data_IF_526215583390
#
_entry.id   IF_526215583390
#
_cell.length_a   1.000
_cell.length_b   1.000
_cell.length_c   1.000
_cell.angle_alpha   90.00
_cell.angle_beta   90.00
_cell.angle_gamma   90.00
#
_symmetry.space_group_name_H-M   'P 1'
#
loop_
_entity.id
_entity.type
_entity.pdbx_description
1 polymer ?
#
# COMPACT_ATOMS: atom_id res chain seq x y z
N UNK A 1 1.84 21.95 -9.46
CA UNK A 1 2.99 21.05 -10.40
C UNK A 1 3.21 21.83 -10.96
N UNK A 2 4.52 22.43 -11.01
CA UNK A 2 5.51 23.31 -11.99
C UNK A 2 6.56 22.49 -12.66
N UNK A 3 5.82 20.95 -12.84
CA UNK A 3 6.63 20.42 -13.77
C UNK A 3 5.86 19.71 -14.85
N UNK A 4 4.61 19.97 -15.54
CA UNK A 4 3.67 19.37 -15.93
C UNK A 4 3.42 17.99 -16.28
N UNK A 5 4.15 17.17 -14.71
CA UNK A 5 3.72 15.82 -14.87
C UNK A 5 2.69 15.10 -14.48
N UNK A 6 2.12 14.22 -15.13
CA UNK A 6 0.83 13.41 -14.60
C UNK A 6 1.20 12.40 -13.25
N UNK A 7 0.70 12.37 -12.54
CA UNK A 7 0.29 11.66 -11.48
C UNK A 7 0.17 10.52 -11.47
N UNK A 8 0.45 9.49 -10.89
CA UNK A 8 -0.44 8.07 -10.39
C UNK A 8 -1.11 7.73 -9.15
N UNK A 9 -1.81 7.02 -8.62
CA UNK A 9 -2.23 6.61 -7.53
C UNK A 9 -2.14 5.04 -7.57
N UNK A 10 -1.51 4.50 -6.53
CA UNK A 10 -0.85 3.14 -6.28
C UNK A 10 -1.36 2.89 -4.70
N UNK A 11 -1.60 1.78 -4.31
CA UNK A 11 -1.73 1.27 -2.22
C UNK A 11 -0.96 1.00 -2.03
N UNK A 12 0.71 0.46 -2.98
CA UNK A 12 1.64 -0.18 -2.69
C UNK A 12 1.11 -1.61 -1.70
N UNK A 13 0.49 -2.08 -2.35
CA UNK A 13 0.00 -3.35 -1.69
C UNK A 13 1.05 -4.69 -1.87
N UNK A 14 0.84 -4.83 -0.72
CA UNK A 14 1.78 -6.46 -0.05
C UNK A 14 0.96 -7.41 0.31
N UNK A 15 -0.47 -7.40 0.54
CA UNK A 15 -1.15 -9.26 0.64
C UNK A 15 -2.61 -8.51 0.24
N UNK A 16 -2.90 -9.76 0.25
CA UNK A 16 -4.67 -9.99 -0.62
C UNK A 16 -5.56 -9.00 0.36
N UNK A 17 -5.69 -9.57 1.67
CA UNK A 17 -6.72 -9.19 2.29
C UNK A 17 -6.56 -8.33 3.53
N UNK A 18 -7.39 -7.36 4.36
CA UNK A 18 -6.91 -6.35 5.49
C UNK A 18 -6.42 -7.30 6.52
N UNK A 19 -7.32 -8.58 6.82
CA UNK A 19 -6.80 -9.52 7.66
C UNK A 19 -5.03 -10.36 7.74
N UNK A 20 -4.27 -10.06 6.73
CA UNK A 20 -3.16 -10.44 6.19
C UNK A 20 -1.90 -9.86 6.57
N UNK A 21 -2.55 -8.51 7.29
CA UNK A 21 -1.35 -7.59 7.62
C UNK A 21 -0.21 -8.79 8.49
N UNK A 22 -0.68 -9.34 9.26
CA UNK A 22 0.10 -10.01 10.64
C UNK A 22 0.61 -11.19 9.75
N UNK A 23 0.02 -11.54 9.01
CA UNK A 23 0.96 -12.57 8.37
C UNK A 23 2.09 -12.09 7.32
N UNK A 24 2.05 -10.79 7.08
CA UNK A 24 2.53 -10.32 6.04
C UNK A 24 3.69 -9.61 7.00
N UNK A 25 3.27 -9.14 8.35
CA UNK A 25 5.00 -8.87 9.44
C UNK A 25 5.64 -9.77 9.50
N UNK A 26 4.84 -11.23 10.12
CA UNK A 26 5.87 -12.25 10.13
C UNK A 26 6.95 -12.92 9.15
N UNK A 27 6.06 -13.01 7.73
CA UNK A 27 7.02 -12.70 6.17
C UNK A 27 8.31 -12.15 6.66
N UNK A 28 7.94 -10.62 6.48
CA UNK A 28 8.89 -10.03 6.89
C UNK A 28 9.87 -10.15 8.05
N UNK A 29 9.53 -10.69 9.04
CA UNK A 29 10.40 -11.25 9.79
C UNK A 29 11.45 -12.32 9.64
N UNK A 30 10.65 -13.12 9.50
CA UNK A 30 11.76 -14.21 8.30
C UNK A 30 12.80 -13.79 7.62
N UNK A 31 12.32 -13.02 6.66
CA UNK A 31 13.50 -12.64 5.40
C UNK A 31 13.99 -11.83 6.52
N UNK A 32 14.39 -11.04 7.40
CA UNK A 32 15.20 -10.23 7.65
C UNK A 32 16.03 -10.89 9.15
N UNK A 33 15.75 -12.28 9.16
CA UNK A 33 16.61 -12.90 10.51
C UNK A 33 16.20 -12.11 11.72
N UNK A 34 14.87 -12.04 12.03
CA UNK A 34 13.80 -10.78 12.82
C UNK A 34 12.77 -11.81 13.51
N UNK A 35 12.57 -11.16 14.82
CA UNK A 35 11.56 -12.44 15.75
C UNK A 35 10.03 -10.87 16.00
N UNK A 36 9.44 -11.17 16.21
CA UNK A 36 7.67 -10.66 16.30
C UNK A 36 8.26 -9.47 17.62
N UNK A 37 8.93 -10.28 18.70
CA UNK A 37 9.78 -9.72 20.04
C UNK A 37 10.72 -8.89 19.63
N UNK A 38 11.44 -8.73 18.48
CA UNK A 38 12.33 -7.70 18.34
C UNK A 38 11.98 -6.46 18.15
N UNK A 39 12.37 -5.56 19.22
CA UNK A 39 11.64 -3.77 18.82
C UNK A 39 12.37 -3.10 17.58
N UNK A 40 13.37 -3.68 17.27
CA UNK A 40 14.00 -3.00 16.01
C UNK A 40 13.96 -3.66 14.91
N UNK A 41 12.87 -4.19 14.66
CA UNK A 41 11.98 -5.21 13.46
C UNK A 41 11.16 -4.04 12.82
N UNK A 42 11.52 -4.57 11.29
CA UNK A 42 10.43 -3.11 10.51
C UNK A 42 9.08 -3.83 11.11
N UNK A 43 8.49 -2.52 10.89
CA UNK A 43 6.59 -2.97 11.42
C UNK A 43 6.29 -1.59 10.78
N UNK A 44 5.11 -1.79 10.04
CA UNK A 44 4.32 -1.10 9.34
C UNK A 44 3.40 -0.27 10.25
N UNK A 45 3.28 0.76 10.51
CA UNK A 45 2.53 1.76 11.78
C UNK A 45 0.74 1.38 11.21
N UNK A 46 0.56 1.36 9.84
CA UNK A 46 -1.09 0.07 9.35
C UNK A 46 -1.20 -0.36 9.16
N UNK A 47 -2.10 -1.10 8.53
CA UNK A 47 -2.25 -2.18 8.12
C UNK A 47 -3.54 -2.17 6.55
N UNK A 48 -3.04 -0.82 5.80
CA UNK A 48 -3.98 -0.45 4.23
C UNK A 48 -3.39 -1.34 3.34
N UNK A 49 -1.97 -1.48 3.66
CA UNK A 49 -1.32 -2.24 2.23
C UNK A 49 -2.03 -3.27 1.45
N UNK A 50 -3.34 -3.69 1.89
CA UNK A 50 -4.02 -4.76 1.19
C UNK A 50 -4.79 -4.69 -0.36
N UNK A 51 -5.05 -5.53 -1.28
CA UNK A 51 -5.55 -5.04 -2.50
C UNK A 51 -6.79 -4.28 -2.23
N UNK A 52 -6.98 -3.04 -2.46
CA UNK A 52 -7.96 -2.19 -1.88
C UNK A 52 -9.31 -2.28 -3.55
N UNK A 53 -10.80 -1.73 -2.61
CA UNK A 53 -11.45 -2.04 -3.90
C UNK A 53 -11.33 -0.80 -4.43
N UNK A 54 -11.73 -0.68 -5.78
CA UNK A 54 -11.93 0.74 -6.50
C UNK A 54 -12.94 1.89 -5.53
N UNK A 55 -13.74 1.30 -5.22
CA UNK A 55 -14.35 2.19 -4.48
C UNK A 55 -13.87 2.87 -3.01
N UNK A 56 -12.72 1.79 -2.55
CA UNK A 56 -11.96 2.54 -1.37
C UNK A 56 -10.69 2.99 -2.01
N UNK A 57 -10.15 2.84 -3.33
CA UNK A 57 -9.89 3.88 -3.90
C UNK A 57 -9.72 5.02 -4.15
N UNK A 58 -11.21 5.32 -4.43
CA UNK A 58 -11.66 6.23 -5.33
C UNK A 58 -11.80 7.32 -4.01
N UNK A 59 -12.39 6.82 -2.58
CA UNK A 59 -12.84 7.80 -1.37
C UNK A 59 -10.92 8.13 -0.89
N UNK A 60 -9.70 6.97 -1.29
CA UNK A 60 -9.10 7.87 -0.37
C UNK A 60 -8.02 8.84 -1.76
N UNK A 61 -8.10 8.81 -3.09
CA UNK A 61 -8.06 9.53 -3.51
C UNK A 61 -9.20 10.99 -4.31
N UNK A 62 -10.16 11.11 -3.55
CA UNK A 62 -11.27 11.94 -4.07
C UNK A 62 -10.98 13.16 -4.06
N UNK A 63 -9.54 13.83 -3.48
CA UNK A 63 -9.61 15.19 -4.06
C UNK A 63 -8.77 15.33 -5.20
N UNK A 64 -8.38 14.02 -5.68
CA UNK A 64 -6.98 14.11 -6.67
C UNK A 64 -7.42 12.98 -7.85
N UNK A 65 -8.80 12.46 -8.44
CA UNK A 65 -9.21 11.73 -8.83
C UNK A 65 -8.40 11.55 -10.38
N UNK A 66 -7.94 12.44 -10.86
CA UNK A 66 -6.79 12.09 -12.10
C UNK A 66 -5.81 11.64 -11.71
N UNK A 67 -5.19 11.35 -10.34
CA UNK A 67 -4.09 10.30 -10.05
C UNK A 67 -4.80 8.80 -10.14
N UNK A 68 -6.16 8.19 -9.82
CA UNK A 68 -6.77 7.17 -10.48
C UNK A 68 -6.74 6.87 -12.34
N UNK A 69 -7.31 7.82 -12.39
CA UNK A 69 -7.59 8.07 -13.78
C UNK A 69 -6.07 7.74 -14.86
N UNK A 70 -5.39 8.20 -14.31
CA UNK A 70 -3.83 8.28 -15.00
C UNK A 70 -3.20 6.65 -15.07
N UNK A 71 -3.68 5.88 -14.14
CA UNK A 71 -3.08 4.15 -13.97
C UNK A 71 -3.80 3.61 -15.03
N UNK A 72 -4.92 3.91 -15.31
CA UNK A 72 -5.34 3.33 -16.88
C UNK A 72 -4.94 3.19 -18.38
N UNK A 73 -3.81 4.76 -18.13
CA UNK A 73 -2.88 5.14 -19.24
C UNK A 73 -1.45 3.93 -19.42
N UNK A 74 -1.69 3.54 -18.71
CA UNK A 74 -0.25 2.91 -18.09
C UNK A 74 -0.23 1.00 -18.12
N UNK A 75 -1.42 0.76 -18.10
CA UNK A 75 -1.77 -0.82 -17.99
C UNK A 75 -2.20 -1.16 -19.21
#
# INVERSE_FOLDING_TARGET
>A
LETGLKIIATNDTHYTMPNDAKAQEVAMCVAMGKTLNDKGRLKHSVHEFYIKSPEEMAKLFADIPEALENTQEIA
#
